data_IF_188375274819
#
_entry.id   IF_188375274819
#
_cell.length_a   1.000
_cell.length_b   1.000
_cell.length_c   1.000
_cell.angle_alpha   90.00
_cell.angle_beta   90.00
_cell.angle_gamma   90.00
#
_symmetry.space_group_name_H-M   'P 1'
#
loop_
_entity.id
_entity.type
_entity.pdbx_description
1 polymer ?
#
# COMPACT_ATOMS: atom_id res chain seq x y z
N UNK A 1 -16.84 -9.94 -4.74
CA UNK A 1 -17.57 -10.75 -5.53
C UNK A 1 -18.69 -9.53 -6.16
N UNK A 2 -18.56 -8.93 -7.30
CA UNK A 2 -19.24 -8.67 -8.79
C UNK A 2 -20.44 -8.76 -9.15
N UNK A 3 -21.74 -8.22 -8.09
CA UNK A 3 -23.07 -8.52 -8.05
C UNK A 3 -24.34 -7.77 -9.10
N UNK A 4 -23.33 -6.71 -9.92
CA UNK A 4 -24.04 -5.61 -10.51
C UNK A 4 -22.78 -4.53 -11.29
N UNK A 5 -23.70 -4.15 -12.42
CA UNK A 5 -22.88 -3.10 -12.80
C UNK A 5 -22.87 -2.22 -11.82
N UNK A 6 -21.31 -1.73 -11.23
CA UNK A 6 -20.44 -1.08 -10.26
C UNK A 6 -20.97 -1.25 -8.86
N UNK A 7 -21.27 -2.72 -8.43
CA UNK A 7 -22.04 -3.09 -7.16
C UNK A 7 -20.77 -4.48 -6.72
N UNK A 8 -19.93 -4.34 -5.76
CA UNK A 8 -19.17 -4.97 -5.51
C UNK A 8 -18.86 -5.13 -4.19
N UNK A 9 -19.73 -6.75 -3.72
CA UNK A 9 -19.50 -7.18 -2.31
C UNK A 9 -18.20 -7.34 -1.85
N UNK A 10 -17.99 -7.11 -0.95
CA UNK A 10 -16.33 -7.95 -0.18
C UNK A 10 -16.86 -8.88 0.92
N UNK A 11 -16.39 -10.15 0.39
CA UNK A 11 -16.81 -11.56 1.21
C UNK A 11 -15.61 -12.12 1.64
N UNK A 12 -15.22 -12.54 2.66
CA UNK A 12 -14.47 -13.06 3.27
C UNK A 12 -14.36 -14.19 3.94
N UNK A 13 -16.03 -14.76 4.12
CA UNK A 13 -16.17 -16.33 4.57
C UNK A 13 -17.20 -15.50 5.94
N UNK A 14 -16.12 -14.98 6.56
CA UNK A 14 -16.98 -14.54 8.05
C UNK A 14 -17.30 -13.33 8.07
N UNK A 15 -16.76 -12.46 7.33
CA UNK A 15 -17.42 -10.93 7.29
C UNK A 15 -17.95 -10.64 5.74
N UNK A 16 -18.78 -9.68 5.36
CA UNK A 16 -19.52 -9.73 4.34
C UNK A 16 -19.96 -8.01 4.37
N UNK A 17 -19.12 -6.96 3.45
CA UNK A 17 -20.04 -5.75 3.21
C UNK A 17 -20.65 -5.81 2.13
N UNK A 18 -21.51 -5.54 2.02
CA UNK A 18 -22.31 -5.41 0.73
C UNK A 18 -22.41 -4.16 -0.05
N UNK A 19 -22.03 -3.90 -0.82
CA UNK A 19 -21.50 -2.79 -1.85
C UNK A 19 -20.85 -2.12 -1.33
N UNK A 20 -19.65 -1.98 -1.41
CA UNK A 20 -18.04 -1.71 -0.69
C UNK A 20 -18.47 0.37 -1.27
N UNK A 21 -18.70 0.34 -2.40
CA UNK A 21 -19.05 1.73 -3.18
C UNK A 21 -19.54 2.32 -1.92
N UNK A 22 -20.77 1.89 -1.50
CA UNK A 22 -21.25 2.73 -0.33
C UNK A 22 -20.61 3.23 0.27
N UNK A 23 -19.84 3.08 1.26
CA UNK A 23 -18.51 3.26 1.88
C UNK A 23 -17.99 4.19 2.05
N UNK A 24 -17.43 4.64 0.63
CA UNK A 24 -16.84 5.85 0.03
C UNK A 24 -17.83 6.85 0.42
N UNK A 25 -17.94 8.06 1.61
CA UNK A 25 -18.23 8.81 1.92
C UNK A 25 -18.83 10.00 1.06
N UNK A 26 -17.67 10.21 0.40
CA UNK A 26 -17.77 11.49 -0.80
C UNK A 26 -16.95 11.32 -1.89
N UNK A 27 -17.59 12.06 -3.06
CA UNK A 27 -17.12 12.11 -4.24
C UNK A 27 -16.00 11.75 -4.59
N UNK A 28 -14.80 13.07 -3.80
CA UNK A 28 -13.33 12.86 -3.71
C UNK A 28 -12.70 11.76 -3.84
N UNK A 29 -14.02 10.93 -2.30
CA UNK A 29 -12.80 9.87 -1.92
C UNK A 29 -13.34 8.23 -3.49
N UNK A 30 -14.17 8.51 -3.97
CA UNK A 30 -14.36 8.17 -4.79
C UNK A 30 -13.82 8.25 -6.23
N UNK A 31 -13.30 9.37 -6.53
CA UNK A 31 -12.54 10.37 -7.43
C UNK A 31 -10.87 9.35 -7.19
N UNK A 32 -10.26 9.66 -5.92
CA UNK A 32 -9.21 9.10 -5.71
C UNK A 32 -9.38 7.99 -5.54
N UNK A 33 -10.45 7.17 -5.66
CA UNK A 33 -9.74 5.20 -5.41
C UNK A 33 -10.27 4.72 -7.21
N UNK A 34 -10.53 5.94 -7.62
CA UNK A 34 -10.94 5.31 -9.22
C UNK A 34 -9.25 5.56 -9.91
N UNK A 35 -9.11 6.89 -9.39
CA UNK A 35 -7.65 6.87 -10.16
C UNK A 35 -6.72 6.34 -9.86
N UNK A 36 -6.38 5.64 -8.61
CA UNK A 36 -5.28 4.75 -8.07
C UNK A 36 -5.69 3.58 -8.65
N UNK A 37 -6.94 3.06 -8.72
CA UNK A 37 -6.97 1.75 -9.06
C UNK A 37 -6.81 1.35 -10.80
N UNK A 38 -6.72 2.45 -11.69
CA UNK A 38 -6.76 3.00 -12.84
C UNK A 38 -4.75 2.42 -12.97
N UNK A 39 -4.14 3.56 -12.12
CA UNK A 39 -3.15 3.63 -11.94
C UNK A 39 -2.23 2.24 -11.73
N UNK A 40 -2.65 1.33 -10.72
CA UNK A 40 -2.61 -0.48 -10.42
C UNK A 40 -2.49 -0.92 -11.99
N UNK A 41 -3.73 -0.87 -12.09
CA UNK A 41 -4.31 -1.65 -13.19
C UNK A 41 -3.26 -1.31 -14.40
N UNK A 42 -3.13 -0.30 -14.31
CA UNK A 42 -1.65 0.27 -16.01
C UNK A 42 -0.35 -0.42 -15.42
N UNK A 43 -0.53 -0.83 -13.86
CA UNK A 43 1.55 -1.40 -14.12
C UNK A 43 2.07 0.01 -13.15
N UNK A 44 1.70 0.95 -13.05
CA UNK A 44 2.03 2.41 -12.17
C UNK A 44 2.97 1.38 -10.97
N UNK A 45 4.19 1.69 -10.84
CA UNK A 45 4.68 1.15 -8.98
C UNK A 45 4.37 1.89 -8.31
N UNK A 46 3.70 0.81 -7.35
CA UNK A 46 3.32 1.59 -6.06
C UNK A 46 3.85 2.61 -5.22
N UNK A 47 5.20 2.16 -5.19
CA UNK A 47 6.31 3.47 -4.83
C UNK A 47 5.92 4.44 -4.91
N UNK A 48 5.98 4.97 -6.30
CA UNK A 48 5.39 6.44 -6.81
C UNK A 48 3.94 6.63 -6.47
N UNK A 49 3.13 5.73 -6.43
CA UNK A 49 1.62 6.18 -6.13
C UNK A 49 1.71 6.78 -4.86
N UNK A 50 2.48 5.72 -4.16
CA UNK A 50 2.62 6.29 -2.18
C UNK A 50 3.30 7.28 -1.90
N UNK A 51 4.25 7.80 -2.32
CA UNK A 51 5.07 8.96 -2.28
C UNK A 51 4.17 10.08 -2.76
N UNK A 52 3.35 10.17 -3.83
CA UNK A 52 2.40 11.33 -4.13
C UNK A 52 1.17 11.44 -3.27
N UNK A 53 1.22 10.23 -2.49
CA UNK A 53 0.00 10.51 -1.68
C UNK A 53 0.81 10.85 -0.31
N UNK A 54 2.04 10.57 0.16
CA UNK A 54 2.73 11.39 1.07
C UNK A 54 2.72 12.79 1.03
N UNK A 55 2.80 13.26 -0.12
CA UNK A 55 2.75 14.91 -0.41
C UNK A 55 1.73 15.72 -0.45
N UNK A 56 0.65 14.76 -0.15
CA UNK A 56 -0.85 15.45 0.72
C UNK A 56 -0.65 16.09 1.86
N UNK A 57 -1.11 17.34 2.11
CA UNK A 57 -1.85 17.23 3.99
C UNK A 57 -2.32 16.70 4.03
N UNK A 58 -2.29 16.38 5.62
CA UNK A 58 -3.27 15.69 6.44
C UNK A 58 -2.65 15.22 7.49
N UNK A 59 -4.17 14.83 8.26
CA UNK A 59 -3.66 14.02 9.59
C UNK A 59 -3.99 12.52 9.43
N UNK A 60 -2.99 11.91 10.36
CA UNK A 60 -3.26 10.59 10.46
C UNK A 60 -4.41 10.11 9.87
N UNK A 61 -5.65 10.42 10.57
CA UNK A 61 -7.18 9.85 10.17
C UNK A 61 -7.85 10.08 8.67
N UNK A 62 -7.14 10.74 8.07
CA UNK A 62 -7.51 11.58 6.38
C UNK A 62 -7.48 10.26 5.37
N UNK A 63 -8.45 10.42 4.72
CA UNK A 63 -8.66 8.68 4.05
C UNK A 63 -7.30 8.50 2.76
N UNK A 64 -6.79 9.74 2.32
CA UNK A 64 -5.98 9.81 1.70
C UNK A 64 -4.09 9.36 2.30
N UNK A 65 -4.16 9.23 3.62
CA UNK A 65 -3.02 9.03 4.47
C UNK A 65 -3.60 7.62 5.01
N UNK A 66 -4.74 7.08 5.26
CA UNK A 66 -5.03 5.53 5.21
C UNK A 66 -4.98 5.06 4.07
N UNK A 67 -5.01 5.11 3.23
CA UNK A 67 -4.98 4.42 1.90
C UNK A 67 -3.44 4.36 1.60
N UNK A 68 -2.42 5.45 1.90
CA UNK A 68 -0.95 5.76 1.66
C UNK A 68 -0.74 4.53 2.80
N UNK A 69 -0.89 3.87 4.49
CA UNK A 69 -0.49 3.28 4.78
C UNK A 69 -1.08 1.40 4.20
N UNK A 70 -2.06 1.37 3.52
CA UNK A 70 -2.59 0.34 3.46
C UNK A 70 -1.46 -0.04 1.78
N UNK A 71 -1.09 1.07 0.60
CA UNK A 71 -0.61 0.91 -0.06
C UNK A 71 1.15 0.38 0.35
N UNK A 72 1.81 1.35 1.25
CA UNK A 72 3.05 0.91 2.00
C UNK A 72 2.76 -0.79 2.41
N UNK A 73 1.83 -0.78 3.29
CA UNK A 73 2.07 -2.46 3.65
C UNK A 73 1.85 -3.20 2.72
N UNK A 74 1.21 -2.96 1.33
CA UNK A 74 1.48 -3.86 0.45
C UNK A 74 2.17 -4.15 -0.85
N UNK A 75 2.90 -2.57 -1.08
CA UNK A 75 4.13 -2.83 -1.59
C UNK A 75 5.59 -2.62 -1.58
N UNK A 76 5.68 -3.09 -0.04
CA UNK A 76 7.04 -3.65 -0.03
C UNK A 76 7.30 -5.23 0.01
N UNK A 77 5.89 -5.86 -0.48
CA UNK A 77 5.98 -7.15 -0.43
C UNK A 77 7.52 -7.53 -1.72
N UNK A 78 7.36 -6.56 -2.28
CA UNK A 78 8.64 -6.88 -3.43
C UNK A 78 9.50 -6.12 -4.13
N UNK A 79 9.24 -4.50 -3.03
CA UNK A 79 10.22 -3.47 -3.49
C UNK A 79 11.71 -3.78 -3.12
N UNK A 80 12.54 -4.67 -3.29
CA UNK A 80 14.45 -4.06 -3.28
C UNK A 80 14.17 -2.70 -3.18
N UNK A 81 14.38 -2.71 -1.94
CA UNK A 81 15.02 -1.08 -1.23
C UNK A 81 16.06 -0.64 -2.51
N UNK A 82 16.33 0.80 -2.93
CA UNK A 82 17.53 1.03 -3.64
C UNK A 82 18.50 0.09 -3.35
N UNK A 83 19.02 -0.21 -4.67
CA UNK A 83 20.28 -0.75 -4.84
C UNK A 83 21.72 -0.13 -3.68
N UNK A 84 21.51 0.72 -3.21
CA UNK A 84 22.43 1.50 -2.03
C UNK A 84 22.07 0.93 -0.97
N UNK A 85 21.17 0.23 -0.51
CA UNK A 85 20.81 -0.45 0.73
C UNK A 85 21.53 -1.71 1.35
N UNK A 86 22.43 -1.40 1.47
CA UNK A 86 23.52 -2.65 1.89
C UNK A 86 23.65 -3.10 3.31
N UNK A 87 23.02 -4.21 4.08
CA UNK A 87 23.26 -4.81 4.94
C UNK A 87 24.28 -4.07 6.09
N UNK A 88 24.45 -3.45 7.24
CA UNK A 88 25.17 -3.55 7.42
C UNK A 88 25.97 -4.62 8.52
N UNK A 89 25.38 -5.49 9.00
CA UNK A 89 26.06 -6.98 9.06
C UNK A 89 26.43 -7.85 8.33
N UNK A 90 25.79 -8.76 7.29
CA UNK A 90 26.47 -9.33 6.61
C UNK A 90 27.15 -8.77 4.97
N UNK A 91 26.54 -7.39 4.42
CA UNK A 91 27.32 -6.85 3.66
C UNK A 91 26.11 -7.13 1.97
N UNK A 92 25.41 -7.84 2.33
CA UNK A 92 24.10 -8.36 1.37
C UNK A 92 22.94 -7.10 1.03
N UNK A 93 22.58 -6.84 -0.13
CA UNK A 93 22.07 -5.96 -0.91
C UNK A 93 20.21 -6.16 -0.81
N UNK A 94 19.92 -7.83 -0.45
CA UNK A 94 18.93 -8.31 0.03
C UNK A 94 18.10 -7.27 1.51
N UNK A 95 17.68 -6.58 1.39
CA UNK A 95 17.17 -5.62 2.41
C UNK A 95 16.34 -5.02 1.87
N UNK A 96 14.93 -6.03 2.64
CA UNK A 96 13.68 -5.39 2.64
C UNK A 96 13.12 -4.04 3.57
N UNK A 97 11.74 -3.38 3.13
CA UNK A 97 11.51 -2.35 4.24
C UNK A 97 10.59 -3.69 4.70
N UNK A 98 10.33 -3.75 5.61
CA UNK A 98 9.14 -4.60 6.50
C UNK A 98 8.86 -3.55 7.94
N UNK A 99 7.27 -3.12 7.79
CA UNK A 99 7.09 -2.22 8.76
C UNK A 99 7.68 -0.91 8.69
N UNK A 100 8.12 -0.13 8.35
CA UNK A 100 9.09 0.86 8.13
C UNK A 100 10.39 0.46 8.56
N UNK A 101 10.77 -0.96 9.09
CA UNK A 101 12.14 -1.16 9.66
C UNK A 101 13.10 -1.69 8.18
N UNK A 102 13.79 -1.28 7.61
CA UNK A 102 14.68 -2.39 7.25
C UNK A 102 15.46 -3.27 7.25
N UNK A 103 14.90 -4.54 6.96
CA UNK A 103 15.63 -5.73 7.25
C UNK A 103 16.12 -6.99 6.33
N UNK A 104 17.37 -7.77 6.89
CA UNK A 104 17.75 -8.18 6.00
C UNK A 104 17.36 -9.46 5.51
N UNK A 105 17.07 -9.85 4.52
CA UNK A 105 16.19 -11.36 4.01
C UNK A 105 17.63 -12.43 4.25
N UNK A 106 18.63 -12.17 4.25
CA UNK A 106 19.84 -13.34 4.26
C UNK A 106 20.42 -13.57 5.87
N UNK A 107 20.35 -12.71 6.69
CA UNK A 107 20.60 -12.55 8.02
C UNK A 107 19.84 -12.41 9.26
N UNK A 108 18.35 -11.64 8.57
CA UNK A 108 17.89 -11.71 9.69
C UNK A 108 17.95 -10.56 10.50
N UNK A 109 19.18 -9.40 10.26
CA UNK A 109 19.33 -8.50 10.96
C UNK A 109 18.25 -7.19 10.65
N UNK A 110 17.35 -6.46 11.66
CA UNK A 110 16.59 -5.21 11.28
C UNK A 110 17.49 -4.30 11.93
N UNK A 111 17.72 -3.33 11.22
CA UNK A 111 18.23 -1.87 11.76
C UNK A 111 17.80 -1.16 13.33
N UNK A 112 15.95 -1.94 13.39
CA UNK A 112 15.37 -0.96 14.47
C UNK A 112 15.12 -2.45 16.02
N UNK A 113 16.05 -3.69 15.97
CA UNK A 113 15.86 -4.59 17.08
C UNK A 113 16.99 -5.79 16.58
#
# INVERSE_FOLDING_TARGET
>A
VKNGRGSYHFDTGDFKLKNISCYLKTDEHRVITRLISTCLRHGVPMPFISDQLAKVDGTVVDFSKAILRVLKKYGDINASLDKSLSCTSCGSSNVVLNSGCPECLDCGVSKCG
#
